data_IF_102836389530
#
_entry.id   IF_102836389530
#
_cell.length_a   1.000
_cell.length_b   1.000
_cell.length_c   1.000
_cell.angle_alpha   90.00
_cell.angle_beta   90.00
_cell.angle_gamma   90.00
#
_symmetry.space_group_name_H-M   'P 1'
#
loop_
_entity.id
_entity.type
_entity.pdbx_description
1 polymer ?
#
# COMPACT_ATOMS: atom_id res chain seq x y z
N UNK A 1 0.43 -44.69 4.94
CA UNK A 1 0.78 -45.23 6.56
C UNK A 1 1.86 -45.45 6.37
N UNK A 2 3.15 -44.85 6.80
CA UNK A 2 4.60 -45.15 6.65
C UNK A 2 5.17 -44.47 7.66
N UNK A 3 4.53 -43.71 8.46
CA UNK A 3 5.77 -42.77 9.12
C UNK A 3 5.33 -42.57 10.92
N UNK A 4 4.50 -43.71 11.25
CA UNK A 4 4.22 -44.62 12.48
C UNK A 4 4.93 -45.61 13.08
N UNK A 5 5.70 -46.41 11.80
CA UNK A 5 6.47 -47.31 12.37
C UNK A 5 7.84 -47.03 13.11
N UNK A 6 8.51 -45.29 13.00
CA UNK A 6 10.12 -45.66 13.01
C UNK A 6 9.48 -44.79 14.60
N UNK A 7 8.89 -44.89 15.33
CA UNK A 7 8.87 -43.93 16.32
C UNK A 7 8.46 -45.20 17.60
N UNK A 8 7.78 -46.63 17.37
CA UNK A 8 7.89 -47.68 17.66
C UNK A 8 9.11 -48.42 18.01
N UNK A 9 10.17 -48.46 16.89
CA UNK A 9 11.07 -49.57 16.94
C UNK A 9 12.20 -48.41 17.61
N UNK A 10 12.41 -47.26 18.01
CA UNK A 10 13.64 -46.52 18.89
C UNK A 10 13.21 -47.11 20.31
N UNK A 11 11.90 -47.66 20.87
CA UNK A 11 11.37 -47.55 22.13
C UNK A 11 11.69 -49.00 22.50
N UNK A 12 12.12 -50.24 21.83
CA UNK A 12 12.46 -51.40 22.38
C UNK A 12 14.09 -51.36 22.45
N UNK A 13 14.75 -50.79 22.08
CA UNK A 13 16.41 -50.81 22.27
C UNK A 13 16.80 -50.58 23.81
N UNK A 14 15.70 -50.02 24.93
CA UNK A 14 16.38 -49.48 25.89
C UNK A 14 15.97 -50.48 27.25
N UNK A 15 15.27 -51.85 26.71
CA UNK A 15 15.34 -52.89 28.06
C UNK A 15 15.76 -53.90 28.01
N UNK A 16 17.28 -53.90 28.02
CA UNK A 16 18.28 -55.29 28.73
C UNK A 16 18.81 -55.14 29.59
N UNK A 17 19.18 -55.94 30.24
CA UNK A 17 19.63 -55.53 31.58
C UNK A 17 21.75 -56.26 31.75
N UNK A 18 22.31 -55.64 31.37
CA UNK A 18 23.70 -55.89 31.42
C UNK A 18 24.61 -54.47 31.93
N UNK A 19 25.20 -54.75 33.41
CA UNK A 19 26.26 -54.38 34.13
C UNK A 19 27.33 -53.67 33.23
N UNK A 20 27.62 -52.32 33.15
CA UNK A 20 29.07 -51.93 33.92
C UNK A 20 29.02 -50.24 33.83
N UNK A 21 29.99 -50.00 34.93
CA UNK A 21 29.98 -48.89 35.91
C UNK A 21 30.92 -47.65 34.68
N UNK A 22 29.75 -46.79 34.55
CA UNK A 22 30.62 -45.25 34.30
C UNK A 22 30.41 -44.49 35.23
N UNK A 23 30.93 -43.97 35.40
CA UNK A 23 31.45 -42.60 37.38
C UNK A 23 30.43 -41.73 36.52
N UNK A 24 29.09 -41.55 37.17
CA UNK A 24 28.55 -39.97 37.38
C UNK A 24 29.40 -39.77 38.52
N UNK A 25 29.51 -38.20 37.78
CA UNK A 25 30.14 -37.25 38.59
C UNK A 25 30.47 -36.05 37.37
N UNK A 26 29.91 -36.05 36.25
CA UNK A 26 30.16 -34.86 35.69
C UNK A 26 28.59 -34.13 34.51
N UNK A 27 27.95 -35.42 34.72
CA UNK A 27 26.54 -35.24 33.76
C UNK A 27 25.83 -34.19 34.64
N UNK A 28 25.32 -34.19 35.88
CA UNK A 28 24.21 -33.88 36.33
C UNK A 28 25.21 -31.86 37.12
N UNK A 29 25.78 -31.76 36.99
CA UNK A 29 26.31 -30.20 37.33
C UNK A 29 25.88 -29.47 36.06
N UNK A 30 26.59 -29.98 35.05
CA UNK A 30 26.07 -29.34 33.46
C UNK A 30 24.71 -29.43 33.41
N UNK A 31 23.91 -30.15 33.38
CA UNK A 31 22.73 -30.48 33.28
C UNK A 31 21.55 -29.54 34.16
N UNK A 32 22.34 -29.26 35.37
CA UNK A 32 22.20 -28.24 36.12
C UNK A 32 22.09 -26.71 35.86
N UNK A 33 23.27 -26.41 35.53
CA UNK A 33 23.68 -24.84 35.25
C UNK A 33 22.87 -24.90 33.96
N UNK A 34 22.12 -25.95 33.04
CA UNK A 34 21.32 -25.62 31.66
C UNK A 34 20.26 -25.57 32.05
N UNK A 35 19.60 -25.71 33.47
CA UNK A 35 17.89 -25.29 33.87
C UNK A 35 17.94 -23.68 34.38
N UNK A 36 19.27 -23.04 34.87
CA UNK A 36 19.49 -21.65 35.49
C UNK A 36 19.75 -20.68 34.39
N UNK A 37 20.11 -21.15 33.03
CA UNK A 37 20.07 -20.15 31.83
C UNK A 37 18.76 -19.77 31.98
N UNK A 38 18.34 -18.44 32.41
CA UNK A 38 16.85 -17.81 32.00
C UNK A 38 17.11 -17.36 30.49
N UNK A 39 15.80 -18.40 30.17
CA UNK A 39 15.55 -18.66 28.56
C UNK A 39 16.08 -17.16 27.94
N UNK A 40 16.86 -16.59 27.47
CA UNK A 40 16.87 -15.39 26.99
C UNK A 40 16.07 -15.20 25.83
N UNK A 41 14.76 -14.48 25.81
CA UNK A 41 13.72 -14.37 25.23
C UNK A 41 14.80 -13.59 23.83
N UNK A 42 14.99 -13.99 22.48
CA UNK A 42 15.93 -13.48 21.47
C UNK A 42 14.59 -12.53 20.49
N UNK A 43 15.01 -11.56 20.27
CA UNK A 43 14.33 -10.23 19.17
C UNK A 43 14.44 -11.00 17.98
N UNK A 44 13.56 -11.21 17.05
CA UNK A 44 13.32 -11.88 15.71
C UNK A 44 12.13 -11.02 15.02
N UNK A 45 12.94 -10.17 13.81
CA UNK A 45 12.32 -10.06 12.32
C UNK A 45 11.59 -11.02 11.51
N UNK A 46 10.91 -11.20 10.94
CA UNK A 46 10.41 -12.39 9.62
C UNK A 46 9.64 -11.78 8.83
N UNK A 47 10.64 -11.45 7.47
CA UNK A 47 9.85 -10.94 6.28
C UNK A 47 8.98 -11.87 5.74
N UNK A 48 8.02 -11.72 4.96
CA UNK A 48 7.33 -12.45 3.54
C UNK A 48 6.74 -11.99 2.68
N UNK A 49 7.10 -12.49 1.79
CA UNK A 49 6.34 -12.08 0.80
C UNK A 49 6.10 -12.85 -1.02
N UNK A 50 5.54 -12.85 -1.81
CA UNK A 50 4.93 -13.44 -3.41
C UNK A 50 4.58 -15.00 -2.53
N UNK A 51 4.32 -15.64 -1.76
CA UNK A 51 3.87 -16.49 -1.26
C UNK A 51 2.43 -16.67 -2.27
N UNK A 52 1.17 -16.13 -2.57
CA UNK A 52 0.01 -16.11 -3.05
C UNK A 52 0.29 -15.72 -4.61
N UNK A 53 -1.31 -16.69 -5.44
CA UNK A 53 -0.67 -16.35 -6.86
C UNK A 53 -2.28 -16.09 -7.06
N UNK A 54 -2.46 -15.15 -8.43
CA UNK A 54 -4.07 -14.74 -8.56
C UNK A 54 -5.01 -16.01 -8.55
N UNK A 55 -4.58 -17.17 -8.20
CA UNK A 55 -5.92 -18.44 -8.07
C UNK A 55 -5.63 -18.76 -6.81
N UNK A 56 -5.25 -18.32 -5.87
CA UNK A 56 -5.45 -18.74 -4.39
C UNK A 56 -4.16 -18.57 -3.46
N UNK A 57 -4.36 -18.67 -2.19
CA UNK A 57 -3.54 -18.21 -0.74
C UNK A 57 -3.79 -16.25 -0.76
N UNK A 58 -2.85 -16.17 0.01
CA UNK A 58 -2.56 -14.48 0.44
C UNK A 58 -1.63 -14.64 1.56
N UNK A 59 -0.25 -13.63 1.28
CA UNK A 59 0.51 -13.80 2.19
C UNK A 59 -0.05 -13.29 3.42
N UNK A 60 -0.93 -12.61 3.72
CA UNK A 60 -1.44 -11.96 5.27
C UNK A 60 -2.22 -13.33 5.85
N UNK A 61 -2.81 -13.99 4.94
CA UNK A 61 -3.57 -15.27 5.18
C UNK A 61 -2.43 -16.54 5.97
N UNK A 62 -1.18 -16.50 5.41
CA UNK A 62 -0.07 -16.68 5.46
C UNK A 62 0.64 -16.55 7.08
N UNK A 63 0.61 -15.39 7.21
CA UNK A 63 1.37 -14.66 8.20
C UNK A 63 0.11 -14.95 9.81
N UNK A 64 -1.48 -14.75 9.12
CA UNK A 64 -1.81 -15.18 10.26
C UNK A 64 -1.90 -16.04 10.88
N UNK A 65 -1.61 -17.34 9.77
CA UNK A 65 -1.78 -18.91 10.60
C UNK A 65 -0.31 -19.13 11.02
N UNK A 66 1.09 -18.28 10.78
CA UNK A 66 1.94 -18.46 11.11
C UNK A 66 1.92 -17.66 12.78
N UNK A 67 1.45 -16.55 12.53
CA UNK A 67 1.02 -16.32 13.71
C UNK A 67 0.29 -16.86 15.11
N UNK A 68 -0.59 -17.40 14.57
CA UNK A 68 -1.49 -18.79 15.20
C UNK A 68 -0.78 -19.64 15.86
N UNK A 69 0.14 -20.47 15.12
CA UNK A 69 1.13 -21.54 15.55
C UNK A 69 2.07 -20.58 16.38
N UNK A 70 2.94 -19.35 15.93
CA UNK A 70 3.96 -18.94 16.91
C UNK A 70 3.58 -18.65 18.08
N UNK A 71 2.08 -18.10 18.24
CA UNK A 71 1.39 -17.85 19.86
C UNK A 71 1.04 -19.10 20.49
N UNK A 72 0.86 -20.19 20.47
CA UNK A 72 1.31 -21.56 20.85
C UNK A 72 2.41 -22.22 21.46
N UNK A 73 3.79 -21.41 20.59
CA UNK A 73 5.03 -21.82 21.01
C UNK A 73 5.16 -20.30 22.15
N UNK A 74 4.72 -19.86 22.36
CA UNK A 74 4.67 -19.24 23.65
C UNK A 74 5.64 -17.88 23.33
N UNK A 75 5.81 -17.41 22.03
CA UNK A 75 6.71 -16.14 21.51
C UNK A 75 5.52 -14.89 21.96
N UNK A 76 6.35 -14.06 22.23
CA UNK A 76 5.77 -12.54 22.62
C UNK A 76 6.09 -11.30 21.53
N UNK A 77 4.91 -11.11 21.10
CA UNK A 77 5.06 -10.02 19.77
C UNK A 77 5.30 -8.71 20.39
N UNK A 78 6.00 -8.06 19.77
CA UNK A 78 6.49 -6.82 19.80
C UNK A 78 5.76 -5.77 19.52
N UNK A 79 5.71 -5.66 18.07
CA UNK A 79 4.92 -4.84 17.30
C UNK A 79 3.34 -5.18 16.73
N UNK A 80 2.28 -4.79 16.34
CA UNK A 80 1.38 -5.64 15.08
C UNK A 80 2.08 -5.78 14.14
N UNK A 81 1.77 -6.90 13.99
CA UNK A 81 2.24 -7.27 12.23
C UNK A 81 2.47 -6.18 11.13
N UNK A 82 3.43 -5.91 10.78
CA UNK A 82 2.81 -5.08 9.36
C UNK A 82 2.84 -5.53 7.94
N UNK A 83 1.55 -4.84 7.63
CA UNK A 83 1.17 -4.91 6.28
C UNK A 83 1.83 -3.84 5.21
N UNK A 84 2.85 -4.23 4.55
CA UNK A 84 3.38 -3.15 3.40
C UNK A 84 3.29 -3.05 2.20
N UNK A 85 3.17 -2.10 1.62
CA UNK A 85 2.06 -1.92 0.31
C UNK A 85 3.36 -0.90 -0.40
N UNK A 86 4.44 -2.00 -1.47
CA UNK A 86 5.81 -1.34 -2.27
C UNK A 86 4.89 -0.43 -3.36
N UNK A 87 6.36 -0.35 -4.33
CA UNK A 87 5.92 0.23 -5.37
C UNK A 87 4.65 -0.66 -6.25
N UNK A 88 3.65 0.79 -6.27
CA UNK A 88 1.96 -0.09 -7.38
C UNK A 88 2.66 -0.45 -8.28
N UNK A 89 3.46 0.30 -9.15
CA UNK A 89 3.51 0.16 -10.72
C UNK A 89 4.30 -0.73 -11.60
N UNK A 90 5.15 -1.41 -10.53
CA UNK A 90 5.53 -3.04 -10.66
C UNK A 90 4.76 -3.28 -12.04
N UNK A 91 5.16 -4.14 -13.08
CA UNK A 91 4.12 -4.75 -14.06
C UNK A 91 4.06 -6.55 -13.23
N UNK A 92 5.03 -7.30 -13.12
CA UNK A 92 5.21 -8.30 -12.07
C UNK A 92 4.36 -8.65 -10.91
N UNK A 93 3.74 -7.60 -10.42
CA UNK A 93 3.10 -7.91 -9.33
C UNK A 93 2.18 -8.28 -8.81
N UNK A 94 2.08 -9.35 -7.83
CA UNK A 94 0.84 -9.50 -7.11
C UNK A 94 -0.56 -8.69 -7.29
N UNK A 95 -1.69 -8.92 -7.03
CA UNK A 95 -2.51 -8.00 -6.37
C UNK A 95 -1.99 -7.09 -5.08
N UNK A 96 -1.97 -6.05 -5.22
CA UNK A 96 -1.46 -4.59 -4.40
C UNK A 96 -0.02 -4.66 -4.11
N UNK A 97 0.51 -5.70 -4.87
CA UNK A 97 2.09 -5.48 -4.10
C UNK A 97 2.83 -5.21 -2.74
N UNK A 98 2.07 -6.37 -2.00
CA UNK A 98 2.37 -6.24 -0.79
C UNK A 98 2.73 -7.31 0.53
N UNK A 99 3.89 -6.52 0.97
CA UNK A 99 4.41 -7.62 1.90
C UNK A 99 3.97 -7.72 3.68
N UNK A 100 4.29 -8.55 3.94
CA UNK A 100 4.01 -9.07 5.79
C UNK A 100 5.64 -9.02 5.97
N UNK A 101 5.65 -8.43 7.91
CA UNK A 101 6.65 -8.38 8.38
C UNK A 101 6.00 -8.60 9.80
N UNK A 102 6.70 -9.69 10.83
CA UNK A 102 6.33 -10.07 11.73
C UNK A 102 7.66 -9.67 12.64
N UNK A 103 6.96 -9.48 14.13
CA UNK A 103 8.44 -9.29 14.87
C UNK A 103 8.22 -9.21 16.55
N UNK A 104 8.81 -10.30 17.16
CA UNK A 104 8.65 -11.04 18.22
C UNK A 104 9.81 -11.60 19.01
N UNK A 105 9.60 -11.81 20.27
CA UNK A 105 10.66 -12.59 21.10
C UNK A 105 10.45 -13.93 21.07
N UNK A 106 11.35 -14.52 21.23
CA UNK A 106 11.15 -15.76 21.33
C UNK A 106 12.71 -16.70 22.17
N UNK A 107 12.09 -17.52 22.76
CA UNK A 107 13.47 -18.40 23.36
C UNK A 107 13.88 -19.81 22.66
N UNK A 108 13.58 -19.98 21.78
CA UNK A 108 13.65 -21.03 21.09
C UNK A 108 13.54 -20.39 19.04
N UNK A 109 14.39 -20.02 19.02
CA UNK A 109 15.09 -19.28 17.59
C UNK A 109 14.71 -20.77 16.56
N UNK A 110 15.58 -21.65 16.55
CA UNK A 110 15.59 -22.73 15.82
C UNK A 110 14.03 -23.12 15.29
N UNK A 111 13.63 -23.59 16.29
CA UNK A 111 12.25 -23.79 16.19
C UNK A 111 10.99 -23.11 15.73
N UNK A 112 10.80 -21.96 15.84
CA UNK A 112 10.20 -20.87 15.06
C UNK A 112 10.79 -20.44 13.83
N UNK A 113 11.97 -20.84 13.25
CA UNK A 113 12.80 -20.72 11.68
C UNK A 113 12.20 -22.32 11.24
N UNK A 114 12.14 -23.30 11.71
CA UNK A 114 11.67 -24.14 11.07
C UNK A 114 10.21 -24.67 11.18
N UNK A 115 9.46 -23.96 11.58
CA UNK A 115 8.42 -23.86 11.78
C UNK A 115 7.47 -23.20 10.77
N UNK A 116 8.08 -21.54 10.84
CA UNK A 116 7.38 -20.65 9.67
C UNK A 116 8.52 -21.44 8.11
N UNK A 117 9.29 -22.06 8.27
CA UNK A 117 9.89 -22.52 6.91
C UNK A 117 8.92 -23.67 6.54
N UNK A 118 8.37 -24.62 7.20
CA UNK A 118 7.71 -25.58 7.17
C UNK A 118 6.36 -25.26 6.63
N UNK A 119 5.66 -24.14 7.21
CA UNK A 119 4.38 -23.57 6.52
C UNK A 119 4.80 -22.89 5.42
N UNK A 120 5.42 -22.03 5.18
CA UNK A 120 5.72 -21.29 3.71
C UNK A 120 6.25 -22.47 2.37
N UNK A 121 6.69 -23.91 3.15
CA UNK A 121 7.30 -25.00 1.95
C UNK A 121 5.28 -25.72 1.34
N UNK A 122 4.61 -25.66 2.94
CA UNK A 122 3.20 -26.12 2.74
C UNK A 122 2.36 -25.34 2.27
N UNK A 123 2.31 -24.24 2.34
CA UNK A 123 1.36 -23.37 1.92
C UNK A 123 1.13 -22.22 1.08
N UNK A 124 2.32 -22.12 0.43
CA UNK A 124 2.71 -21.29 -0.71
C UNK A 124 2.06 -21.82 -2.05
N UNK A 125 1.72 -20.86 -2.54
CA UNK A 125 0.69 -21.38 -4.05
C UNK A 125 2.18 -21.51 -4.92
N UNK A 126 3.03 -22.34 -4.88
CA UNK A 126 3.79 -22.85 -6.05
C UNK A 126 3.78 -23.06 -7.55
N UNK A 127 2.88 -23.27 -7.14
CA UNK A 127 2.08 -24.31 -8.65
C UNK A 127 1.55 -23.23 -9.44
N UNK A 128 1.07 -22.18 -9.03
CA UNK A 128 0.66 -21.07 -9.67
C UNK A 128 1.64 -20.09 -9.76
N UNK A 129 2.75 -19.87 -9.76
CA UNK A 129 3.44 -18.88 -10.29
C UNK A 129 4.14 -18.33 -9.31
N UNK A 130 3.79 -18.52 -7.56
CA UNK A 130 4.20 -17.73 -6.74
C UNK A 130 5.76 -17.77 -6.57
N UNK A 131 6.60 -16.74 -5.94
CA UNK A 131 7.89 -17.07 -5.81
C UNK A 131 8.60 -16.34 -3.81
N UNK A 132 7.78 -17.18 -3.69
CA UNK A 132 8.01 -16.90 -2.31
C UNK A 132 9.39 -16.79 -1.80
N UNK A 133 9.63 -15.50 -0.88
CA UNK A 133 10.46 -14.93 0.17
C UNK A 133 10.48 -14.70 1.24
N UNK A 134 11.05 -15.24 2.74
CA UNK A 134 11.23 -15.24 3.73
C UNK A 134 12.53 -14.87 4.38
N UNK A 135 12.18 -14.01 4.97
CA UNK A 135 13.75 -12.99 5.43
C UNK A 135 13.72 -13.37 6.79
N UNK A 136 14.65 -13.67 7.82
CA UNK A 136 14.80 -13.68 8.94
C UNK A 136 16.33 -13.02 9.29
N UNK A 137 16.02 -11.87 10.58
CA UNK A 137 17.04 -11.08 10.91
C UNK A 137 16.47 -11.19 12.51
N UNK A 138 17.85 -11.21 13.23
CA UNK A 138 18.11 -11.65 14.68
C UNK A 138 18.19 -10.32 15.52
N UNK A 139 17.80 -9.63 16.47
CA UNK A 139 17.93 -8.54 17.09
C UNK A 139 17.65 -7.43 16.18
N UNK A 140 17.45 -6.40 16.94
CA UNK A 140 17.21 -4.66 16.61
C UNK A 140 18.63 -4.36 15.81
N UNK A 141 18.72 -4.84 14.73
CA UNK A 141 19.67 -4.97 13.36
C UNK A 141 19.53 -4.15 12.44
N UNK A 142 18.24 -3.51 12.27
CA UNK A 142 17.81 -2.74 10.79
C UNK A 142 18.43 -1.65 10.87
N UNK A 143 18.78 -2.00 9.79
CA UNK A 143 20.28 -0.75 9.39
C UNK A 143 20.19 0.61 8.13
N UNK A 144 20.28 1.25 8.28
CA UNK A 144 20.36 2.74 7.41
C UNK A 144 19.97 2.30 5.90
N UNK A 145 21.18 1.44 5.75
CA UNK A 145 20.81 0.64 4.25
C UNK A 145 19.62 -0.15 4.16
N UNK A 146 18.98 -1.08 5.03
CA UNK A 146 17.80 -1.59 4.98
C UNK A 146 16.64 -0.48 5.19
N UNK A 147 16.66 0.41 4.97
CA UNK A 147 15.82 1.48 5.51
C UNK A 147 15.71 2.01 3.89
N UNK A 148 16.52 2.89 3.19
CA UNK A 148 16.90 2.93 2.19
C UNK A 148 16.15 1.80 0.71
N UNK A 149 16.65 0.91 1.41
CA UNK A 149 16.65 -0.24 0.40
C UNK A 149 15.02 -0.46 0.04
N UNK A 150 14.37 -0.40 1.83
CA UNK A 150 12.71 -0.36 1.81
C UNK A 150 11.83 0.47 1.10
N UNK A 151 12.31 2.29 1.57
CA UNK A 151 12.22 2.93 0.30
C UNK A 151 12.21 3.05 -1.00
N UNK A 152 13.42 2.62 -1.45
CA UNK A 152 13.57 2.53 -2.69
C UNK A 152 12.45 1.29 -3.54
N UNK A 153 12.58 0.20 -2.37
CA UNK A 153 10.84 -0.55 -3.00
C UNK A 153 9.93 0.22 -3.32
N UNK A 154 9.33 0.76 -2.34
CA UNK A 154 8.45 1.80 -2.76
C UNK A 154 8.42 2.57 -3.65
N UNK A 155 9.25 3.21 -4.21
CA UNK A 155 9.89 3.94 -5.03
C UNK A 155 9.97 3.98 -6.55
N UNK A 156 10.88 2.68 -6.74
CA UNK A 156 11.35 2.33 -8.21
C UNK A 156 11.57 0.54 -8.25
N UNK A 157 11.96 0.20 -9.19
CA UNK A 157 12.45 -1.28 -9.21
C UNK A 157 13.70 -1.52 -8.94
N UNK A 158 14.08 -2.80 -8.35
CA UNK A 158 14.89 -3.06 -7.03
C UNK A 158 15.48 -4.15 -7.43
N UNK A 159 16.66 -4.27 -7.41
CA UNK A 159 17.23 -5.87 -7.55
C UNK A 159 17.77 -7.12 -6.29
N UNK A 160 16.82 -8.30 -6.78
CA UNK A 160 17.13 -9.50 -5.93
C UNK A 160 18.69 -9.07 -4.75
N UNK A 161 19.60 -9.22 -5.72
CA UNK A 161 21.03 -9.20 -5.48
C UNK A 161 21.07 -8.31 -4.45
N UNK A 162 20.92 -7.08 -4.51
CA UNK A 162 20.86 -6.09 -3.25
C UNK A 162 20.03 -6.07 -1.98
N UNK A 163 19.02 -6.95 -2.33
CA UNK A 163 18.35 -7.05 -0.42
C UNK A 163 19.35 -8.48 0.03
N UNK A 164 19.56 -9.32 -1.27
CA UNK A 164 19.91 -10.39 -0.36
C UNK A 164 21.18 -9.87 0.43
N UNK A 165 22.37 -9.23 -0.67
CA UNK A 165 23.24 -8.85 -0.02
C UNK A 165 23.15 -7.73 1.40
N UNK A 166 22.26 -6.75 1.64
CA UNK A 166 21.94 -5.97 2.43
C UNK A 166 21.59 -7.20 3.76
N UNK A 167 20.24 -8.14 3.41
CA UNK A 167 20.58 -8.96 4.33
C UNK A 167 21.61 -9.70 5.53
N UNK A 168 22.27 -10.19 4.33
CA UNK A 168 23.68 -10.72 4.69
C UNK A 168 24.78 -10.45 5.70
N UNK A 169 24.77 -9.08 4.93
CA UNK A 169 25.88 -8.08 5.81
C UNK A 169 25.15 -8.07 7.34
N UNK A 170 23.99 -7.57 7.13
CA UNK A 170 23.06 -7.52 8.83
C UNK A 170 23.35 -9.06 9.99
N UNK A 171 23.76 -9.94 8.78
CA UNK A 171 23.40 -11.43 9.46
C UNK A 171 22.06 -11.89 9.79
N UNK A 172 21.23 -11.72 8.75
CA UNK A 172 20.23 -12.04 8.62
C UNK A 172 20.71 -13.43 7.26
N UNK A 173 19.57 -14.28 7.31
CA UNK A 173 19.04 -15.27 6.90
C UNK A 173 17.88 -15.02 5.46
N UNK A 174 18.01 -15.63 4.61
CA UNK A 174 16.74 -15.77 3.28
C UNK A 174 16.76 -16.70 3.11
N UNK A 175 15.59 -17.30 3.20
CA UNK A 175 15.22 -18.31 2.56
C UNK A 175 13.78 -17.99 1.18
N UNK A 176 14.24 -18.76 0.11
CA UNK A 176 13.61 -19.07 -1.43
C UNK A 176 13.06 -20.07 -1.69
N UNK A 177 11.53 -19.44 -2.58
CA UNK A 177 11.37 -20.53 -3.59
C UNK A 177 10.78 -20.12 -5.23
N UNK A 178 11.35 -21.05 -6.07
CA UNK A 178 11.35 -19.98 -7.35
C UNK A 178 12.56 -19.41 -7.99
N UNK A 179 11.50 -18.67 -8.33
CA UNK A 179 12.79 -17.40 -8.72
C UNK A 179 13.44 -16.19 -7.63
N UNK A 180 12.45 -16.73 -6.34
CA UNK A 180 12.98 -15.94 -4.62
C UNK A 180 12.86 -14.33 -5.34
N UNK A 181 12.05 -13.51 -6.34
CA UNK A 181 12.03 -12.47 -5.89
C UNK A 181 10.98 -11.81 -4.24
N UNK A 182 9.75 -12.77 -4.05
CA UNK A 182 9.36 -12.34 -2.74
C UNK A 182 10.78 -11.86 -1.56
N UNK A 183 11.88 -12.12 -1.32
CA UNK A 183 13.26 -11.89 -0.79
C UNK A 183 13.09 -9.67 -0.33
N UNK A 184 12.59 -9.79 -1.49
CA UNK A 184 12.79 -8.12 -2.12
C UNK A 184 11.50 -7.51 -1.52
N UNK A 185 10.19 -8.12 -1.29
CA UNK A 185 9.59 -7.28 -0.32
C UNK A 185 9.26 -7.73 1.32
N UNK A 186 9.99 -8.96 1.56
CA UNK A 186 10.36 -9.32 2.70
C UNK A 186 11.28 -8.58 3.52
N UNK A 187 12.53 -8.34 2.47
CA UNK A 187 13.24 -7.17 3.32
C UNK A 187 12.81 -6.09 3.35
N UNK A 188 12.28 -5.74 2.25
CA UNK A 188 11.41 -3.71 2.03
C UNK A 188 10.32 -4.12 3.58
N UNK A 189 9.70 -5.39 4.20
CA UNK A 189 8.77 -5.23 5.07
C UNK A 189 9.35 -4.88 6.02
N UNK A 190 10.32 -5.80 6.44
CA UNK A 190 10.82 -5.56 7.63
C UNK A 190 11.99 -4.64 7.97
N UNK A 191 12.32 -3.45 7.01
CA UNK A 191 12.99 -2.01 7.08
C UNK A 191 12.03 -1.33 7.11
N UNK A 192 10.66 -1.01 6.51
CA UNK A 192 10.06 -0.34 6.37
C UNK A 192 9.62 0.78 7.60
N UNK A 193 9.72 2.11 7.51
CA UNK A 193 9.94 3.31 8.61
C UNK A 193 8.63 3.62 8.11
N UNK A 194 7.62 3.54 8.79
CA UNK A 194 6.35 4.36 9.11
C UNK A 194 6.35 5.49 10.19
N UNK A 195 6.76 6.80 8.69
CA UNK A 195 6.26 8.14 9.31
C UNK A 195 5.23 8.10 9.61
N UNK A 196 3.93 7.59 8.74
CA UNK A 196 2.72 7.96 8.97
C UNK A 196 2.71 6.39 8.93
N UNK A 197 1.51 5.92 9.50
CA UNK A 197 0.85 4.62 9.41
C UNK A 197 -1.36 4.64 9.85
N UNK A 198 -1.12 3.75 9.08
CA UNK A 198 -2.76 3.20 9.70
C UNK A 198 -2.97 1.90 9.73
N UNK A 199 -4.00 1.73 10.37
CA UNK A 199 -4.39 -0.09 10.55
C UNK A 199 -5.58 -1.08 9.77
N UNK A 200 -5.21 -1.96 9.07
CA UNK A 200 -6.39 -2.66 8.71
C UNK A 200 -6.27 -4.26 9.58
N UNK A 201 -8.20 -4.08 10.00
CA UNK A 201 -8.65 -5.57 10.23
C UNK A 201 -8.75 -6.16 9.10
N UNK A 202 -7.87 -7.72 9.02
CA UNK A 202 -8.56 -8.27 8.07
C UNK A 202 -8.95 -9.93 8.22
N UNK A 203 -10.53 -10.19 8.27
CA UNK A 203 -11.12 -11.28 8.57
C UNK A 203 -11.16 -12.65 7.68
N UNK A 204 -11.01 -13.86 8.05
CA UNK A 204 -10.57 -14.61 7.06
C UNK A 204 -11.33 -15.85 7.01
N UNK A 205 -11.32 -16.11 6.02
CA UNK A 205 -13.25 -17.66 5.63
C UNK A 205 -11.82 -18.68 6.07
N UNK A 206 -12.77 -19.63 6.29
CA UNK A 206 -12.72 -20.95 6.61
C UNK A 206 -12.52 -21.60 5.09
N UNK A 207 -11.69 -22.92 5.11
CA UNK A 207 -11.29 -23.62 4.53
C UNK A 207 -12.43 -24.15 3.21
N UNK A 208 -13.72 -24.67 3.68
CA UNK A 208 -15.34 -25.04 3.44
C UNK A 208 -15.49 -24.00 2.56
N UNK A 209 -15.57 -22.33 2.90
CA UNK A 209 -15.64 -21.36 2.11
C UNK A 209 -14.89 -20.72 0.67
N UNK A 210 -13.91 -21.32 0.69
CA UNK A 210 -12.92 -20.92 -0.60
C UNK A 210 -13.31 -21.11 -1.69
N UNK A 211 -13.09 -19.96 -2.57
CA UNK A 211 -14.02 -19.81 -4.08
C UNK A 211 -15.03 -19.70 -4.13
N UNK A 212 -16.38 -19.46 -3.25
CA UNK A 212 -17.69 -19.48 -3.25
C UNK A 212 -17.50 -17.93 -2.69
N UNK A 213 -18.87 -17.35 -3.01
CA UNK A 213 -19.20 -16.21 -3.01
C UNK A 213 -19.35 -15.63 -1.88
N UNK A 214 -18.28 -14.43 -1.33
CA UNK A 214 -18.62 -13.70 -0.07
C UNK A 214 -20.03 -12.80 -0.11
N UNK A 215 -20.91 -13.25 1.07
CA UNK A 215 -22.19 -12.70 1.15
C UNK A 215 -21.81 -11.64 2.64
N UNK A 216 -21.59 -9.89 2.28
CA UNK A 216 -22.25 -9.40 3.33
C UNK A 216 -23.00 -8.26 2.98
N UNK A 217 -23.91 -8.20 3.99
CA UNK A 217 -24.71 -7.31 3.77
C UNK A 217 -24.45 -5.81 3.58
N UNK A 218 -24.77 -4.90 2.02
CA UNK A 218 -24.25 -3.89 2.15
C UNK A 218 -24.97 -2.64 2.68
N UNK A 219 -25.77 -2.76 3.47
CA UNK A 219 -26.50 -1.43 4.53
C UNK A 219 -25.35 -1.50 5.53
N UNK A 220 -25.63 -3.03 5.90
CA UNK A 220 -24.25 -3.11 7.24
C UNK A 220 -23.01 -2.28 7.08
N UNK A 221 -22.74 -2.09 6.02
CA UNK A 221 -21.29 -1.57 5.15
C UNK A 221 -21.15 -0.22 5.51
N UNK A 222 -22.38 0.21 4.43
CA UNK A 222 -22.88 1.85 4.69
C UNK A 222 -23.25 2.27 5.90
N UNK A 223 -23.83 1.40 6.74
CA UNK A 223 -24.00 2.18 8.73
C UNK A 223 -22.41 2.19 8.44
N UNK A 224 -21.73 1.34 8.86
CA UNK A 224 -20.43 1.35 9.83
C UNK A 224 -19.86 2.54 9.18
N UNK A 225 -19.41 2.45 7.91
CA UNK A 225 -18.76 3.93 7.30
C UNK A 225 -19.14 4.74 7.93
N UNK A 226 -20.54 5.11 7.77
CA UNK A 226 -21.03 6.00 8.36
C UNK A 226 -21.06 6.67 9.90
N UNK A 227 -21.31 5.78 10.95
CA UNK A 227 -20.67 5.47 12.06
C UNK A 227 -19.40 5.97 12.64
N UNK A 228 -18.10 5.29 11.74
CA UNK A 228 -17.01 5.29 12.06
C UNK A 228 -16.07 6.40 11.30
N UNK A 229 -16.90 7.00 10.19
CA UNK A 229 -16.14 8.19 9.70
C UNK A 229 -16.03 9.17 10.82
N UNK A 230 -14.72 10.37 10.91
CA UNK A 230 -13.75 9.98 9.58
C UNK A 230 -12.50 8.93 9.97
N UNK A 231 -12.66 8.10 10.75
CA UNK A 231 -11.35 6.97 11.39
C UNK A 231 -11.78 5.87 10.74
N UNK A 232 -12.73 5.21 9.88
CA UNK A 232 -12.68 4.25 8.92
C UNK A 232 -12.51 5.02 7.17
N UNK A 233 -11.96 4.01 6.42
CA UNK A 233 -11.85 4.59 4.88
C UNK A 233 -11.98 4.12 3.75
N UNK A 234 -12.54 3.76 2.74
CA UNK A 234 -12.45 3.07 1.76
C UNK A 234 -13.34 1.93 1.97
N UNK A 235 -14.20 1.97 2.68
CA UNK A 235 -15.14 1.00 3.14
C UNK A 235 -16.71 0.84 2.15
N UNK A 236 -17.08 1.34 1.41
CA UNK A 236 -18.32 1.49 0.83
C UNK A 236 -18.73 2.90 -0.01
N UNK A 237 -19.03 2.05 -1.46
CA UNK A 237 -18.89 3.32 -2.38
C UNK A 237 -20.51 3.73 -2.85
N UNK A 238 -20.84 5.28 -1.76
CA UNK A 238 -21.86 5.40 -1.74
C UNK A 238 -22.51 6.17 -3.10
N UNK A 239 -21.94 6.27 -4.37
CA UNK A 239 -22.18 6.57 -5.49
C UNK A 239 -22.78 5.32 -6.42
N UNK A 240 -22.32 4.11 -6.37
CA UNK A 240 -22.29 3.15 -7.09
C UNK A 240 -22.98 2.06 -6.19
N UNK A 241 -22.92 1.97 -5.07
CA UNK A 241 -23.72 1.15 -4.09
C UNK A 241 -22.30 0.02 -3.61
N UNK A 242 -21.26 0.34 -4.00
CA UNK A 242 -20.21 -0.49 -4.14
C UNK A 242 -19.72 -1.35 -2.82
N UNK A 243 -19.66 -2.49 -2.22
CA UNK A 243 -18.79 -2.37 -1.01
C UNK A 243 -17.43 -2.72 -1.37
N UNK A 244 -16.16 -1.75 -0.54
CA UNK A 244 -15.14 -1.75 -0.97
C UNK A 244 -14.43 -3.17 -0.08
N UNK A 245 -14.47 -3.18 0.77
CA UNK A 245 -13.76 -3.91 1.88
C UNK A 245 -13.86 -5.18 1.35
N UNK A 246 -14.25 -5.62 0.58
CA UNK A 246 -13.92 -7.38 0.21
C UNK A 246 -13.60 -7.66 -0.87
N UNK A 247 -12.77 -8.56 -1.06
CA UNK A 247 -12.23 -9.05 -2.22
C UNK A 247 -13.07 -9.58 -3.30
N UNK A 248 -12.90 -9.83 -4.61
CA UNK A 248 -13.66 -10.88 -5.69
C UNK A 248 -13.08 -11.99 -5.96
N UNK A 249 -11.48 -12.31 -5.37
CA UNK A 249 -11.23 -13.28 -6.12
C UNK A 249 -11.23 -14.71 -4.68
N UNK A 250 -10.83 -15.45 -5.71
CA UNK A 250 -10.88 -16.77 -4.42
C UNK A 250 -10.27 -16.73 -3.43
N UNK A 251 -9.52 -16.13 -3.01
CA UNK A 251 -8.95 -15.55 -1.78
C UNK A 251 -9.29 -16.32 -0.42
N UNK A 252 -8.70 -15.98 1.06
CA UNK A 252 -8.82 -16.32 2.39
C UNK A 252 -9.61 -15.41 2.79
N UNK A 253 -9.45 -14.06 2.40
CA UNK A 253 -9.88 -13.14 2.47
C UNK A 253 -11.24 -12.83 3.06
N UNK A 254 -12.01 -12.93 4.07
CA UNK A 254 -12.99 -12.42 3.64
C UNK A 254 -13.70 -10.80 3.58
N UNK A 255 -12.99 -10.00 4.66
CA UNK A 255 -13.12 -8.15 4.12
C UNK A 255 -11.88 -7.68 5.01
N UNK A 256 -11.04 -6.75 4.39
CA UNK A 256 -10.65 -5.70 5.77
C UNK A 256 -11.15 -4.48 5.21
N UNK A 257 -10.83 -3.76 6.82
CA UNK A 257 -11.74 -2.58 7.43
C UNK A 257 -10.21 -1.77 7.39
N UNK A 258 -9.81 -0.65 7.24
CA UNK A 258 -8.56 0.23 7.33
C UNK A 258 -9.39 1.68 7.76
N UNK A 259 -8.37 1.90 8.76
CA UNK A 259 -8.71 2.77 9.75
C UNK A 259 -7.57 3.40 10.56
N UNK A 260 -8.44 4.44 11.12
CA UNK A 260 -7.13 5.13 12.29
C UNK A 260 -6.11 4.17 13.14
N UNK A 261 -7.33 3.69 13.92
CA UNK A 261 -6.73 2.76 15.79
C UNK A 261 -7.26 1.34 15.73
N UNK A 262 -6.52 0.75 16.05
CA UNK A 262 -7.35 -0.82 16.54
C UNK A 262 -9.19 -0.98 17.17
N UNK A 263 -9.26 -0.12 17.52
CA UNK A 263 -10.60 -0.14 18.96
C UNK A 263 -11.74 0.47 17.78
N UNK A 264 -11.40 1.21 16.90
CA UNK A 264 -12.34 1.64 15.68
C UNK A 264 -12.66 0.60 15.12
N UNK A 265 -11.85 0.01 14.36
CA UNK A 265 -11.42 -1.14 13.59
C UNK A 265 -12.42 -2.54 14.45
N UNK A 266 -12.22 -2.37 15.17
CA UNK A 266 -13.00 -4.15 16.12
C UNK A 266 -14.59 -3.42 16.16
N UNK A 267 -14.92 -1.62 16.83
CA UNK A 267 -16.20 -1.18 16.09
C UNK A 267 -17.19 -1.44 15.12
N UNK A 268 -16.21 -1.35 14.01
CA UNK A 268 -16.49 -1.43 12.92
C UNK A 268 -17.27 -2.62 12.05
N UNK A 269 -15.65 -3.78 12.56
CA UNK A 269 -15.82 -5.22 12.40
C UNK A 269 -17.77 -5.59 13.05
N UNK A 270 -17.70 -5.35 14.08
CA UNK A 270 -18.74 -5.93 14.82
C UNK A 270 -20.12 -4.80 14.67
N UNK A 271 -20.00 -4.55 13.60
CA UNK A 271 -21.23 -4.28 13.07
C UNK A 271 -21.84 -4.71 11.49
N UNK A 272 -20.37 -5.39 10.62
CA UNK A 272 -20.90 -5.92 9.28
C UNK A 272 -21.91 -7.37 9.81
N UNK A 273 -22.59 -7.31 9.06
CA UNK A 273 -23.78 -8.53 8.50
C UNK A 273 -23.24 -9.10 8.02
N UNK A 274 -22.68 -10.31 7.68
CA UNK A 274 -22.94 -11.84 7.04
C UNK A 274 -22.98 -12.72 7.59
N UNK A 275 -22.58 -14.02 6.75
CA UNK A 275 -23.76 -15.26 7.34
C UNK A 275 -22.40 -16.50 7.23
N UNK A 276 -21.29 -15.84 6.69
CA UNK A 276 -20.17 -17.13 6.97
C UNK A 276 -19.68 -16.84 8.76
N UNK A 277 -19.70 -18.24 8.98
CA UNK A 277 -18.59 -18.88 9.69
C UNK A 277 -17.18 -18.37 9.58
N UNK A 278 -16.67 -17.35 9.99
CA UNK A 278 -15.04 -17.09 9.97
C UNK A 278 -14.01 -17.92 10.38
N UNK A 279 -13.05 -17.73 10.16
CA UNK A 279 -11.97 -18.42 10.85
C UNK A 279 -11.53 -17.45 11.56
N UNK A 280 -10.97 -16.16 11.80
CA UNK A 280 -10.86 -15.14 12.82
C UNK A 280 -10.48 -14.34 12.25
N UNK A 281 -9.56 -13.11 12.50
CA UNK A 281 -9.00 -12.21 12.23
C UNK A 281 -7.72 -12.02 12.59
N UNK A 282 -6.72 -10.76 12.35
CA UNK A 282 -5.79 -10.09 12.40
C UNK A 282 -5.82 -9.14 12.44
N UNK A 283 -5.20 -8.20 12.85
CA UNK A 283 -5.16 -6.68 12.49
C UNK A 283 -3.29 -6.28 12.18
N UNK A 284 -3.38 -5.38 11.25
CA UNK A 284 -1.93 -5.20 10.41
C UNK A 284 -1.80 -3.72 10.75
N UNK A 285 -0.53 -3.04 11.41
CA UNK A 285 0.09 -1.91 10.99
C UNK A 285 0.22 -1.66 9.70
N UNK A 286 -0.37 -0.62 8.79
CA UNK A 286 -0.36 -0.92 7.60
C UNK A 286 0.54 1.22 6.80
N UNK A 287 1.07 1.19 5.88
CA UNK A 287 1.13 2.27 4.95
C UNK A 287 0.28 2.66 3.87
N UNK A 288 -1.20 1.46 4.16
CA UNK A 288 -2.13 2.20 3.26
C UNK A 288 -3.14 3.26 3.35
N UNK A 289 -3.39 4.12 2.80
CA UNK A 289 -4.14 5.23 2.72
C UNK A 289 -3.02 6.77 3.51
N UNK A 290 -1.58 6.57 3.18
CA UNK A 290 -0.70 7.24 3.66
C UNK A 290 -0.41 8.19 2.68
N UNK A 291 0.26 7.87 1.12
CA UNK A 291 0.28 8.69 -0.31
C UNK A 291 1.98 8.23 -0.20
N UNK A 292 2.47 7.60 0.97
CA UNK A 292 4.31 7.84 0.85
C UNK A 292 4.44 7.22 -0.42
N UNK A 293 3.90 6.44 -1.55
CA UNK A 293 4.97 6.32 -3.00
C UNK A 293 4.59 7.55 -3.59
N UNK A 294 4.10 9.29 -3.09
CA UNK A 294 4.25 9.95 -4.23
C UNK A 294 5.03 11.55 -3.64
N UNK A 295 5.68 10.97 -2.20
CA UNK A 295 6.46 11.58 -1.39
C UNK A 295 7.97 11.71 -2.20
N UNK A 296 8.07 10.55 -3.33
CA UNK A 296 9.46 10.73 -4.17
C UNK A 296 9.09 12.14 -4.96
N UNK A 297 10.72 12.50 -5.43
CA UNK A 297 10.82 13.21 -6.30
C UNK A 297 10.88 12.74 -7.64
N UNK A 298 10.25 12.86 -8.71
CA UNK A 298 10.64 12.11 -10.48
C UNK A 298 11.47 13.10 -10.11
N UNK A 299 12.43 12.32 -11.44
CA UNK A 299 13.94 13.56 -12.05
C UNK A 299 12.78 13.52 -12.94
N UNK A 300 12.86 14.78 -14.16
CA UNK A 300 12.06 15.33 -15.14
C UNK A 300 13.22 14.79 -16.32
N UNK A 301 14.16 14.52 -15.87
CA UNK A 301 14.93 14.19 -16.96
C UNK A 301 15.25 13.07 -17.38
N UNK A 302 15.31 11.67 -16.44
CA UNK A 302 15.38 10.90 -16.08
C UNK A 302 14.07 10.05 -16.27
N UNK A 303 12.86 10.52 -15.75
CA UNK A 303 11.75 9.87 -15.78
C UNK A 303 11.72 8.09 -15.90
N UNK A 304 12.74 7.47 -15.07
CA UNK A 304 12.86 6.63 -15.18
C UNK A 304 11.16 5.31 -14.86
N UNK A 305 11.04 4.43 -15.43
CA UNK A 305 9.90 3.32 -15.87
C UNK A 305 9.70 3.06 -14.67
N UNK A 306 8.23 2.81 -14.42
CA UNK A 306 8.33 2.35 -12.90
C UNK A 306 8.17 3.13 -11.63
N UNK A 307 8.89 4.08 -11.61
CA UNK A 307 8.91 4.79 -11.01
C UNK A 307 7.74 5.53 -10.58
N UNK A 308 7.32 5.89 -8.89
CA UNK A 308 6.19 5.95 -8.27
C UNK A 308 7.06 7.35 -7.76
N UNK A 309 5.96 8.57 -7.93
CA UNK A 309 6.51 10.06 -7.13
C UNK A 309 5.46 11.20 -7.32
N UNK A 310 6.13 12.05 -7.48
CA UNK A 310 5.57 13.43 -7.82
C UNK A 310 6.74 14.81 -8.56
N UNK A 311 5.95 15.04 -9.46
CA UNK A 311 6.78 16.03 -10.29
C UNK A 311 6.54 17.49 -10.37
N UNK A 312 6.95 18.58 -10.12
CA UNK A 312 6.49 20.36 -10.02
C UNK A 312 6.55 20.51 -11.71
N UNK A 313 5.45 20.83 -12.23
CA UNK A 313 5.98 21.39 -13.08
C UNK A 313 4.37 23.07 -13.58
N UNK A 314 4.43 23.20 -15.01
CA UNK A 314 3.63 24.42 -15.44
C UNK A 314 3.09 23.55 -16.40
N UNK A 315 1.35 23.93 -16.42
CA UNK A 315 0.58 23.40 -17.82
C UNK A 315 1.58 23.76 -19.23
N UNK A 316 1.78 23.30 -20.04
CA UNK A 316 2.33 23.73 -21.15
C UNK A 316 1.20 23.22 -22.61
N UNK A 317 0.69 21.98 -22.57
CA UNK A 317 -0.35 21.98 -23.56
C UNK A 317 -1.96 21.83 -22.81
N UNK A 318 -2.89 22.69 -23.34
CA UNK A 318 -4.17 22.39 -23.09
C UNK A 318 -4.76 20.74 -22.94
N UNK A 319 -5.52 20.58 -21.49
CA UNK A 319 -5.87 19.73 -21.21
C UNK A 319 -7.54 19.39 -22.16
N UNK A 320 -7.13 18.23 -22.67
CA UNK A 320 -7.75 17.27 -24.04
C UNK A 320 -8.27 15.87 -23.23
N UNK A 321 -9.52 15.87 -22.81
CA UNK A 321 -10.35 14.41 -22.79
C UNK A 321 -10.82 13.72 -24.21
N UNK A 322 -10.01 12.60 -24.36
CA UNK A 322 -10.07 11.92 -25.64
C UNK A 322 -11.31 10.80 -25.22
N UNK A 323 -11.43 10.34 -26.83
CA UNK A 323 -12.15 9.43 -26.91
C UNK A 323 -11.93 8.03 -26.16
N UNK A 324 -12.88 7.64 -25.44
CA UNK A 324 -12.74 6.65 -24.04
C UNK A 324 -12.93 7.59 -22.69
N UNK A 325 -13.08 8.68 -22.41
CA UNK A 325 -13.21 10.01 -21.43
C UNK A 325 -11.79 9.94 -20.66
N UNK A 326 -10.37 9.73 -21.56
CA UNK A 326 -9.22 10.14 -20.48
C UNK A 326 -8.88 11.42 -20.91
N UNK A 327 -7.84 11.87 -20.24
CA UNK A 327 -7.58 12.94 -20.45
C UNK A 327 -6.00 12.73 -20.74
N UNK A 328 -5.77 13.81 -21.16
CA UNK A 328 -4.06 14.34 -21.58
C UNK A 328 -3.14 15.58 -21.45
N UNK A 329 -2.60 15.31 -20.93
CA UNK A 329 -1.88 17.13 -21.21
C UNK A 329 -0.20 17.46 -20.46
N UNK A 330 0.72 18.35 -21.26
CA UNK A 330 1.39 18.33 -20.95
C UNK A 330 2.06 19.05 -19.53
N UNK A 331 2.94 18.76 -18.58
CA UNK A 331 3.66 20.13 -18.11
C UNK A 331 5.16 20.25 -18.54
N UNK A 332 5.41 21.79 -17.98
CA UNK A 332 7.19 21.83 -18.28
C UNK A 332 7.19 21.62 -17.12
N UNK A 333 8.40 20.83 -16.52
CA UNK A 333 9.44 21.43 -15.66
C UNK A 333 11.06 21.13 -15.83
N UNK A 334 12.05 21.98 -15.39
CA UNK A 334 12.83 22.20 -15.26
C UNK A 334 13.45 21.82 -17.15
N UNK A 335 13.18 22.74 -17.84
CA UNK A 335 13.08 22.76 -19.36
C UNK A 335 12.75 21.54 -19.66
N UNK A 336 12.08 20.81 -19.64
CA UNK A 336 11.21 19.36 -20.09
C UNK A 336 9.64 19.36 -19.86
N UNK A 337 9.32 19.02 -21.69
CA UNK A 337 7.92 19.02 -21.42
C UNK A 337 7.71 17.35 -21.10
N UNK A 338 6.71 16.83 -20.11
CA UNK A 338 6.10 15.67 -19.46
C UNK A 338 4.91 15.03 -20.12
N UNK A 339 4.26 14.31 -20.79
CA UNK A 339 3.40 13.90 -20.63
C UNK A 339 2.73 13.57 -19.95
N UNK A 340 1.38 13.48 -19.14
CA UNK A 340 0.55 13.19 -18.35
C UNK A 340 -0.93 12.77 -18.25
N UNK A 341 -1.18 11.59 -17.95
CA UNK A 341 -2.76 11.12 -18.28
C UNK A 341 -3.24 10.72 -17.13
N UNK A 342 -4.60 10.74 -17.28
CA UNK A 342 -5.57 10.66 -16.28
C UNK A 342 -6.50 10.23 -16.72
N UNK A 343 -6.97 8.96 -15.81
CA UNK A 343 -8.32 7.66 -16.23
C UNK A 343 -9.50 7.90 -16.63
N UNK A 344 -10.11 7.78 -17.56
CA UNK A 344 -11.98 7.76 -16.81
C UNK A 344 -12.02 7.16 -15.52
N UNK A 345 -12.24 6.05 -14.93
CA UNK A 345 -12.16 5.53 -13.73
C UNK A 345 -12.19 6.54 -12.29
N UNK A 346 -10.81 7.32 -12.33
CA UNK A 346 -10.59 8.09 -11.52
C UNK A 346 -11.64 9.29 -11.06
N UNK A 347 -12.32 9.65 -12.20
CA UNK A 347 -13.04 10.92 -12.66
C UNK A 347 -12.16 12.32 -12.13
N UNK A 348 -11.16 12.02 -12.23
CA UNK A 348 -9.79 13.17 -12.85
C UNK A 348 -10.02 13.86 -13.80
N UNK A 349 -10.53 13.30 -15.15
CA UNK A 349 -10.42 14.35 -16.44
C UNK A 349 -11.97 15.11 -16.08
N UNK A 350 -12.69 15.32 -15.25
CA UNK A 350 -13.68 16.07 -14.68
C UNK A 350 -13.31 17.00 -14.08
N UNK A 351 -12.61 16.47 -12.66
CA UNK A 351 -12.64 17.46 -11.90
C UNK A 351 -11.29 18.49 -12.47
N UNK A 352 -10.20 17.87 -13.54
CA UNK A 352 -9.04 18.58 -14.19
C UNK A 352 -9.56 19.62 -15.27
N UNK A 353 -11.09 19.66 -15.99
CA UNK A 353 -11.31 20.10 -16.94
C UNK A 353 -10.94 21.49 -16.98
N UNK A 354 -11.02 22.41 -15.71
CA UNK A 354 -10.87 23.35 -15.82
C UNK A 354 -9.52 24.05 -15.93
N UNK A 355 -8.30 23.22 -15.88
CA UNK A 355 -6.97 23.83 -16.06
C UNK A 355 -6.79 24.39 -17.57
N UNK A 356 -5.75 24.93 -17.71
CA UNK A 356 -5.45 26.09 -18.81
C UNK A 356 -3.73 25.85 -18.49
N UNK A 357 -3.60 26.44 -19.88
CA UNK A 357 -1.96 26.51 -19.90
C UNK A 357 -1.45 27.76 -19.05
N UNK A 358 -0.37 27.68 -18.11
CA UNK A 358 0.14 28.44 -16.88
C UNK A 358 0.01 27.85 -15.74
N UNK A 359 -1.10 27.08 -15.61
CA UNK A 359 -1.14 26.43 -14.43
C UNK A 359 0.08 26.12 -13.58
N UNK A 360 0.15 26.07 -12.38
CA UNK A 360 1.64 25.73 -11.74
C UNK A 360 0.98 24.10 -10.69
N UNK A 361 1.14 23.13 -11.06
CA UNK A 361 1.07 22.20 -10.73
C UNK A 361 2.21 21.43 -9.66
N UNK A 362 2.01 20.61 -8.83
CA UNK A 362 2.73 19.13 -8.25
C UNK A 362 1.90 18.16 -9.09
N UNK A 363 2.07 17.25 -9.82
CA UNK A 363 1.47 16.25 -10.56
C UNK A 363 2.02 14.65 -9.72
N UNK A 364 1.45 13.84 -9.25
CA UNK A 364 1.35 12.75 -8.11
C UNK A 364 1.10 11.45 -8.93
N UNK A 365 2.20 10.56 -9.82
CA UNK A 365 1.58 9.35 -10.22
C UNK A 365 2.77 8.36 -10.37
N UNK A 366 2.65 7.34 -11.29
CA UNK A 366 3.35 6.38 -11.37
C UNK A 366 3.88 6.91 -13.66
N UNK A 367 5.65 6.70 -13.31
CA UNK A 367 5.94 7.04 -14.74
C UNK A 367 5.95 5.32 -15.37
N UNK A 368 4.80 5.81 -16.45
CA UNK A 368 4.37 4.79 -17.42
C UNK A 368 5.75 4.45 -18.66
N UNK A 369 6.07 2.83 -18.94
CA UNK A 369 7.13 2.71 -19.90
C UNK A 369 6.61 3.23 -21.03
N UNK A 370 7.69 3.29 -22.22
CA UNK A 370 7.45 3.85 -23.29
C UNK A 370 7.00 2.45 -23.90
N UNK A 371 5.93 2.44 -24.92
CA UNK A 371 5.25 1.26 -25.59
C UNK A 371 5.76 1.78 -27.06
N UNK A 372 5.21 1.00 -27.78
CA UNK A 372 5.09 0.85 -29.65
C UNK A 372 3.79 2.31 -29.76
N UNK A 373 2.94 2.67 -29.34
CA UNK A 373 1.55 3.29 -29.04
C UNK A 373 1.88 4.60 -28.31
N UNK A 374 2.53 4.23 -27.50
CA UNK A 374 2.47 5.61 -26.55
C UNK A 374 4.26 6.18 -25.91
N UNK A 375 4.29 7.08 -26.21
CA UNK A 375 5.42 7.70 -25.90
C UNK A 375 5.32 7.47 -23.70
N UNK A 376 7.10 7.70 -23.35
CA UNK A 376 6.82 7.50 -21.60
C UNK A 376 6.02 8.35 -21.10
N UNK A 377 5.41 9.16 -19.91
CA UNK A 377 4.50 9.25 -18.89
C UNK A 377 4.32 9.12 -17.64
N UNK A 378 3.47 10.56 -17.10
CA UNK A 378 3.00 10.40 -15.69
C UNK A 378 1.82 10.05 -15.91
N UNK A 379 1.31 8.66 -15.35
CA UNK A 379 0.02 8.24 -14.86
C UNK A 379 -0.76 8.73 -13.39
N UNK A 380 -0.83 9.74 -13.57
CA UNK A 380 -1.53 11.14 -12.51
C UNK A 380 -2.61 9.97 -11.55
N UNK A 381 -2.51 10.03 -10.50
CA UNK A 381 -3.04 9.47 -9.68
C UNK A 381 -3.34 10.88 -8.25
N UNK A 382 -3.05 12.06 -8.18
CA UNK A 382 -3.40 13.22 -8.24
C UNK A 382 -2.40 14.30 -8.19
N UNK A 383 -3.37 15.41 -8.14
CA UNK A 383 -2.90 16.81 -8.39
C UNK A 383 -3.02 17.66 -7.40
N UNK A 384 -1.73 18.46 -7.06
CA UNK A 384 -2.01 19.42 -5.94
C UNK A 384 -1.94 21.13 -7.13
N UNK A 385 -2.75 21.77 -7.33
CA UNK A 385 -2.76 22.83 -7.72
C UNK A 385 -2.44 24.01 -7.75
N UNK A 386 -0.74 24.32 -7.46
CA UNK A 386 -0.59 25.22 -6.34
C UNK A 386 -0.80 26.83 -7.07
N UNK A 387 -1.13 27.15 -8.03
CA UNK A 387 -1.36 27.98 -8.52
C UNK A 387 -2.01 28.56 -9.74
N UNK A 388 -3.19 28.90 -10.03
CA UNK A 388 -4.02 29.21 -11.02
C UNK A 388 -3.41 30.38 -12.61
N UNK A 389 -3.28 30.49 -13.29
CA UNK A 389 -3.00 31.53 -14.18
C UNK A 389 -4.41 32.27 -14.30
N UNK A 390 -3.77 33.56 -14.76
CA UNK A 390 -5.40 34.67 -15.32
C UNK A 390 -6.06 33.89 -15.99
N UNK A 391 -7.16 33.41 -16.20
CA UNK A 391 -7.82 33.29 -17.52
C UNK A 391 -8.34 34.83 -18.29
N UNK A 392 -7.80 35.26 -18.98
CA UNK A 392 -7.97 36.62 -19.58
C UNK A 392 -8.40 36.47 -21.12
N UNK A 393 -9.92 37.24 -21.34
CA UNK A 393 -10.13 37.29 -22.57
C UNK A 393 -10.03 39.24 -22.75
N UNK A 394 -10.25 38.97 -24.30
CA UNK A 394 -10.16 40.54 -24.72
C UNK A 394 -12.03 41.31 -25.51
N UNK A 395 -12.11 42.18 -24.78
CA UNK A 395 -13.77 42.16 -25.03
C UNK A 395 -13.14 44.06 -25.57
N UNK A 396 -13.87 44.50 -26.67
CA UNK A 396 -14.16 46.11 -26.67
C UNK A 396 -15.06 46.76 -25.50
N UNK A 397 -13.69 47.83 -25.74
CA UNK A 397 -13.70 49.04 -23.97
C UNK A 397 -15.20 49.19 -24.34
N UNK A 398 -16.28 49.43 -22.60
CA UNK A 398 -17.42 50.38 -22.50
C UNK A 398 -16.92 51.66 -22.32
N UNK A 399 -17.91 52.62 -23.08
CA UNK A 399 -17.89 54.09 -22.98
C UNK A 399 -18.19 54.32 -21.26
N UNK A 400 -17.14 55.19 -20.69
CA UNK A 400 -17.18 55.29 -19.21
C UNK A 400 -18.34 56.20 -19.23
N UNK A 401 -19.04 57.34 -19.66
CA UNK A 401 -20.09 58.05 -19.79
C UNK A 401 -21.46 57.49 -19.97
N UNK A 402 -21.47 56.28 -20.95
CA UNK A 402 -22.70 55.92 -21.31
C UNK A 402 -22.80 54.11 -21.20
N UNK A 403 -21.86 53.39 -20.34
CA UNK A 403 -21.86 52.39 -20.69
C UNK A 403 -22.16 51.12 -22.51
N UNK A 404 -22.04 51.54 -22.85
CA UNK A 404 -22.00 51.23 -24.01
C UNK A 404 -20.92 50.68 -24.80
N UNK A 405 -21.23 49.30 -24.96
CA UNK A 405 -19.86 48.50 -25.78
C UNK A 405 -19.41 49.56 -27.08
N UNK A 406 -17.89 50.07 -26.84
CA UNK A 406 -17.57 50.76 -27.63
C UNK A 406 -17.26 49.93 -29.19
N UNK A 407 -17.20 50.34 -30.33
CA UNK A 407 -17.19 49.83 -31.92
C UNK A 407 -15.48 49.85 -32.41
N UNK A 408 -15.15 48.81 -33.06
CA UNK A 408 -13.85 49.80 -33.51
C UNK A 408 -13.84 50.04 -34.61
N UNK A 409 -12.74 51.09 -35.41
CA UNK A 409 -12.68 51.62 -36.16
C UNK A 409 -11.81 50.62 -37.28
N UNK A 410 -11.41 49.62 -36.74
CA UNK A 410 -10.30 49.26 -37.79
C UNK A 410 -9.51 48.43 -37.58
N UNK A 411 -8.41 47.96 -37.67
CA UNK A 411 -7.00 46.82 -37.41
C UNK A 411 -5.80 48.09 -37.00
N UNK A 412 -5.58 48.02 -35.74
CA UNK A 412 -4.54 49.01 -35.16
C UNK A 412 -5.41 50.29 -34.63
N UNK A 413 -6.49 50.74 -34.99
CA UNK A 413 -7.59 51.93 -34.69
C UNK A 413 -8.12 51.83 -33.39
N UNK A 414 -8.29 52.75 -32.43
CA UNK A 414 -8.96 53.50 -31.78
C UNK A 414 -10.47 52.69 -31.30
N UNK A 415 -10.76 52.62 -30.39
CA UNK A 415 -12.79 52.09 -30.31
C UNK A 415 -13.29 53.28 -30.45
N UNK A 416 -14.01 53.26 -30.05
CA UNK A 416 -15.44 54.50 -30.54
C UNK A 416 -16.39 54.04 -30.01
N UNK A 417 -17.47 55.21 -29.08
CA UNK A 417 -18.69 55.13 -28.46
C UNK A 417 -19.42 55.97 -29.67
N UNK A 418 -20.10 55.03 -30.43
CA UNK A 418 -21.70 55.85 -31.03
C UNK A 418 -22.11 56.66 -30.45
N UNK A 419 -22.62 56.59 -28.85
CA UNK A 419 -23.09 57.44 -28.92
C UNK A 419 -22.86 58.84 -28.12
N UNK A 420 -21.32 58.53 -27.53
CA UNK A 420 -20.74 59.80 -26.97
C UNK A 420 -19.78 60.64 -27.84
N UNK A 421 -19.28 60.12 -28.43
CA UNK A 421 -17.97 60.34 -29.21
C UNK A 421 -16.37 59.90 -29.00
N UNK A 422 -16.48 59.29 -27.66
CA UNK A 422 -15.49 58.98 -26.37
C UNK A 422 -14.77 57.98 -27.14
N UNK A 423 -13.07 58.28 -27.12
CA UNK A 423 -12.41 56.96 -27.86
C UNK A 423 -11.60 56.38 -26.51
N UNK A 424 -11.24 54.90 -27.09
CA UNK A 424 -10.64 54.47 -25.90
C UNK A 424 -9.14 53.67 -26.95
N UNK A 425 -7.97 53.52 -26.84
CA UNK A 425 -6.85 52.62 -27.05
C UNK A 425 -6.77 51.33 -27.54
N UNK A 426 -7.37 50.76 -26.25
CA UNK A 426 -7.08 49.26 -26.19
C UNK A 426 -8.01 48.39 -25.74
N UNK A 427 -8.67 47.40 -26.11
CA UNK A 427 -9.42 46.21 -25.76
C UNK A 427 -9.12 46.20 -24.17
N UNK A 428 -10.73 45.86 -23.53
CA UNK A 428 -10.32 45.69 -22.00
C UNK A 428 -10.18 44.36 -21.89
N UNK A 429 -9.45 44.06 -20.95
CA UNK A 429 -8.98 42.56 -20.40
C UNK A 429 -10.23 42.31 -19.15
N UNK A 430 -10.76 41.17 -19.59
CA UNK A 430 -11.80 40.52 -19.01
C UNK A 430 -11.63 39.45 -18.53
N UNK A 431 -11.31 39.18 -17.10
CA UNK A 431 -10.89 37.97 -16.29
C UNK A 431 -12.06 37.04 -15.95
N UNK A 432 -11.65 35.86 -17.04
CA UNK A 432 -12.90 34.76 -16.87
C UNK A 432 -12.86 34.03 -15.70
N UNK A 433 -13.76 33.59 -14.81
CA UNK A 433 -13.45 32.89 -13.47
C UNK A 433 -13.63 31.54 -14.23
N UNK A 434 -13.14 30.62 -13.24
CA UNK A 434 -12.71 29.08 -13.31
C UNK A 434 -13.47 28.54 -12.64
N UNK A 435 -14.20 26.80 -12.68
CA UNK A 435 -14.88 26.32 -11.61
C UNK A 435 -13.50 25.58 -10.69
N UNK A 436 -12.50 25.63 -11.53
CA UNK A 436 -11.33 24.96 -10.18
C UNK A 436 -11.01 25.92 -9.48
N UNK A 437 -10.29 25.45 -8.39
CA UNK A 437 -9.32 26.41 -7.32
C UNK A 437 -8.77 25.56 -7.18
N UNK A 438 -7.35 26.39 -6.54
CA UNK A 438 -6.48 25.79 -6.31
C UNK A 438 -6.58 24.77 -4.61
N UNK A 439 -5.73 23.61 -4.42
CA UNK A 439 -5.91 22.69 -3.60
C UNK A 439 -5.54 21.46 -4.17
N UNK A 440 -5.73 20.32 -3.16
CA UNK A 440 -5.60 18.85 -3.76
C UNK A 440 -6.68 18.13 -4.71
N UNK A 441 -6.56 17.32 -6.07
CA UNK A 441 -7.28 16.67 -6.94
C UNK A 441 -6.66 14.85 -6.67
N UNK A 442 -7.66 14.14 -5.86
CA UNK A 442 -7.42 12.86 -6.30
C UNK A 442 -8.53 11.99 -6.81
N UNK A 443 -8.31 10.78 -7.10
CA UNK A 443 -9.12 9.77 -7.80
C UNK A 443 -10.39 9.58 -6.74
N UNK A 444 -11.45 9.41 -7.05
CA UNK A 444 -12.67 9.10 -6.41
C UNK A 444 -12.21 7.75 -5.82
N UNK A 445 -13.36 7.29 -4.34
CA UNK A 445 -12.79 6.48 -3.49
C UNK A 445 -12.82 4.83 -4.79
N UNK A 446 -14.23 4.35 -5.23
CA UNK A 446 -14.00 3.48 -6.31
C UNK A 446 -12.36 3.44 -7.03
N UNK A 447 -11.76 4.17 -7.10
CA UNK A 447 -10.26 3.86 -8.06
C UNK A 447 -9.33 4.77 -7.04
N UNK A 448 -9.05 4.37 -5.86
CA UNK A 448 -8.01 4.38 -5.09
C UNK A 448 -7.00 3.24 -5.08
N UNK A 449 -5.98 3.14 -5.11
CA UNK A 449 -5.06 2.33 -4.96
C UNK A 449 -4.87 2.08 -3.35
N UNK A 450 -4.25 1.17 -3.18
CA UNK A 450 -3.86 0.80 -1.73
C UNK A 450 -3.13 2.10 -1.14
N UNK A 451 -2.53 2.58 -1.62
CA UNK A 451 -1.26 3.36 -0.71
C UNK A 451 -1.82 5.03 -1.11
N UNK A 452 -2.97 5.18 -2.15
CA UNK A 452 -3.67 6.50 -2.08
C UNK A 452 -4.59 6.96 -0.66
N UNK A 453 -3.59 8.69 -0.60
CA UNK A 453 -4.26 9.03 0.61
C UNK A 453 -5.51 9.25 0.60
N UNK A 454 -6.54 9.06 1.54
CA UNK A 454 -7.73 9.13 1.16
C UNK A 454 -8.18 11.26 1.73
N UNK A 455 -9.01 11.53 1.72
CA UNK A 455 -9.12 13.21 1.70
C UNK A 455 -9.51 13.34 3.19
N UNK A 456 -10.10 12.67 3.77
CA UNK A 456 -10.63 12.76 5.56
C UNK A 456 -8.83 12.57 6.06
N UNK A 457 -7.73 12.18 5.01
CA UNK A 457 -6.27 11.65 5.98
C UNK A 457 -5.94 13.00 5.64
N UNK A 458 -6.05 14.01 4.44
CA UNK A 458 -5.65 15.51 4.80
C UNK A 458 -4.79 15.96 5.71
N UNK A 459 -3.05 16.05 6.01
CA UNK A 459 -3.08 16.94 6.72
C UNK A 459 -2.66 16.32 8.26
N UNK A 460 -3.20 14.81 8.06
CA UNK A 460 -2.62 13.53 9.12
C UNK A 460 -2.07 12.89 9.08
N UNK A 461 -1.07 12.36 10.07
CA UNK A 461 -0.19 11.55 10.52
C UNK A 461 -0.63 11.00 12.05
N UNK A 462 -0.33 9.75 11.68
CA UNK A 462 -0.70 8.51 12.93
C UNK A 462 0.48 7.84 13.12
N UNK A 463 0.80 7.49 14.10
CA UNK A 463 1.55 6.84 14.92
C UNK A 463 0.84 5.60 15.88
N UNK A 464 0.90 4.15 15.55
CA UNK A 464 0.36 3.55 16.35
C UNK A 464 1.19 2.97 16.84
N UNK A 465 0.23 2.53 18.51
CA UNK A 465 1.31 1.75 19.56
C UNK A 465 0.62 0.25 19.50
N UNK A 466 1.45 -0.21 20.04
CA UNK A 466 1.20 -1.52 19.80
C UNK A 466 0.63 -1.83 21.37
N UNK A 467 -0.57 -2.68 21.55
CA UNK A 467 -1.04 -2.71 22.64
C UNK A 467 -1.43 -4.54 22.26
N UNK A 468 -0.66 -5.56 23.26
CA UNK A 468 -0.38 -6.56 22.91
C UNK A 468 -1.46 -7.42 23.64
N UNK A 469 -2.44 -6.86 24.87
CA UNK A 469 -3.45 -7.56 25.14
C UNK A 469 -4.82 -7.09 24.69
N UNK A 470 -4.63 -6.38 23.54
CA UNK A 470 -6.07 -6.23 22.63
C UNK A 470 -6.23 -7.63 22.05
N UNK A 471 -7.74 -7.34 21.01
CA UNK A 471 -7.99 -8.59 20.74
C UNK A 471 -7.41 -8.17 19.18
N UNK A 472 -6.49 -8.65 19.34
CA UNK A 472 -5.47 -7.96 17.56
C UNK A 472 -5.54 -8.78 17.05
N UNK A 473 -5.64 -10.48 17.22
CA UNK A 473 -5.54 -11.71 16.37
C UNK A 473 -6.41 -12.62 17.30
N UNK A 474 -7.32 -13.31 16.49
CA UNK A 474 -8.15 -14.03 17.17
C UNK A 474 -8.34 -15.46 16.30
N UNK A 475 -8.69 -16.79 16.82
CA UNK A 475 -9.08 -17.69 15.86
C UNK A 475 -10.58 -18.15 16.90
N UNK A 476 -11.55 -18.06 15.36
CA UNK A 476 -12.70 -18.40 15.98
C UNK A 476 -13.08 -19.35 16.09
N UNK A 477 -13.91 -20.29 17.61
CA UNK A 477 -14.33 -21.69 18.13
C UNK A 477 -15.64 -21.60 17.75
N UNK A 478 -16.39 -22.44 17.15
CA UNK A 478 -17.77 -22.93 16.93
C UNK A 478 -18.50 -24.12 17.69
#
# INVERSE_FOLDING_TARGET
MGYFQSYQEARLALNSPGMRKITINRFLENHILQYCITNIMQEMHVGLDDTDSTKGMCTTFLAYIITERLLKDRVKFLEYPKLVRLNPNVPWKTRGNGAVALHFATDDVERVRQHITEMVLLYSDLQNGANPGVVFLEGDNITSHMKRFSQDALHKIVKISDAQSIIKQAGGDTLSLGTGMGIIGATAAIAYDFRDSTVEIITYRRDTNLGTQRHIDPDSVRMMQEKTFPYTFNSYDDDSGHVLIAPRGPDPVFYGIRGEYPNILHRASSMIIHKERLRGHMIFRTNQGTGDHLQHIIKSDAMEPHTSGCVQGVVSSEPQIIPGGHMCFNIHSKGISIPCWTYKPTKLPQKLSGLICGDHLIVGGGVRAESVDHSRSINIENVHVQRLAPHITYRNPRCERCNKSMKSKGRGQHFWCIRCGDKAEHRQQVFIPRKISEGEYSAVMTAHRHLTRPPQRHNKINRITFEPNTNWVAVYEY
#
